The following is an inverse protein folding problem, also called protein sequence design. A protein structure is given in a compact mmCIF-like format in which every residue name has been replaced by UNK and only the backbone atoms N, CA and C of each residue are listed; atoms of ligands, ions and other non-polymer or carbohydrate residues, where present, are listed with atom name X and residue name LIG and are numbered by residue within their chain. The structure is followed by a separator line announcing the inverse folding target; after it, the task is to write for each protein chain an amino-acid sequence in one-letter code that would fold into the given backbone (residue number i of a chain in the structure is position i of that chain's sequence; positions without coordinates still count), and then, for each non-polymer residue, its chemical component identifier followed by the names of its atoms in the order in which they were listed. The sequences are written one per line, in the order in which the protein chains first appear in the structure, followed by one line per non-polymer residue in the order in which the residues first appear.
data_IF_852214899990
#
_entry.id   IF_852214899990
#
_cell.length_a   1.000
_cell.length_b   1.000
_cell.length_c   1.000
_cell.angle_alpha   90.00
_cell.angle_beta   90.00
_cell.angle_gamma   90.00
#
_symmetry.space_group_name_H-M   'P 1'
#
loop_
_entity.id
_entity.type
_entity.pdbx_description
1 polymer ?
#
# COMPACT_ATOMS: atom_id res chain seq x y z
N UNK A 1 12.56 -11.36 35.07
CA UNK A 1 12.78 -10.42 33.92
C UNK A 1 11.55 -10.61 33.37
N UNK A 2 10.36 -9.49 33.13
CA UNK A 2 9.32 -9.74 31.95
C UNK A 2 9.75 -10.39 30.97
N UNK A 3 8.93 -11.34 30.38
CA UNK A 3 9.07 -11.94 29.24
C UNK A 3 8.10 -10.77 28.41
N UNK A 4 8.71 -10.15 27.29
CA UNK A 4 7.98 -9.05 26.71
C UNK A 4 7.43 -10.31 25.78
N UNK A 5 5.86 -10.52 25.29
CA UNK A 5 5.21 -11.22 24.94
C UNK A 5 5.38 -10.87 23.36
N UNK A 6 6.07 -11.64 22.23
CA UNK A 6 6.45 -11.54 21.35
C UNK A 6 5.08 -11.10 19.73
N UNK A 7 3.87 -11.08 20.39
CA UNK A 7 2.66 -10.54 20.48
C UNK A 7 3.01 -8.94 19.89
N UNK A 8 3.88 -8.81 19.21
CA UNK A 8 3.53 -6.76 18.33
C UNK A 8 2.92 -6.70 17.93
N UNK A 9 2.54 -5.30 18.81
CA UNK A 9 1.06 -4.23 19.23
C UNK A 9 0.03 -4.66 17.71
N UNK A 10 -0.52 -5.43 18.58
CA UNK A 10 -1.97 -5.92 17.48
C UNK A 10 -2.87 -4.64 16.75
N UNK A 11 -2.18 -5.28 15.82
CA UNK A 11 -2.43 -3.70 14.25
C UNK A 11 -4.51 -4.11 14.31
N UNK A 12 -5.22 -5.21 14.74
CA UNK A 12 -6.19 -5.14 14.89
C UNK A 12 -7.10 -4.48 16.05
N UNK A 13 -6.49 -3.56 16.85
CA UNK A 13 -6.97 -2.94 17.55
C UNK A 13 -7.84 -1.58 16.85
N UNK A 14 -8.90 -1.19 18.07
CA UNK A 14 -9.56 0.26 17.61
C UNK A 14 -8.78 1.40 17.49
N UNK A 15 -7.28 0.97 17.97
CA UNK A 15 -7.08 2.25 18.45
C UNK A 15 -5.93 2.45 17.09
N UNK A 16 -5.22 0.99 16.63
CA UNK A 16 -4.26 0.97 15.09
C UNK A 16 -5.45 1.57 14.09
N UNK A 17 -6.43 1.33 14.28
CA UNK A 17 -7.29 1.42 13.52
C UNK A 17 -7.54 3.25 13.02
N UNK A 18 -8.10 3.68 14.10
CA UNK A 18 -8.28 5.39 14.49
C UNK A 18 -6.80 5.89 13.68
N UNK A 19 -5.99 5.16 14.24
CA UNK A 19 -4.34 5.98 13.33
C UNK A 19 -4.25 5.78 12.18
N UNK A 20 -5.06 4.58 11.43
CA UNK A 20 -4.65 4.31 10.12
C UNK A 20 -5.78 5.77 9.50
N UNK A 21 -7.40 5.62 9.89
CA UNK A 21 -8.29 6.68 9.57
C UNK A 21 -7.91 7.86 9.28
N UNK A 22 -6.83 8.33 9.73
CA UNK A 22 -6.20 10.10 10.16
C UNK A 22 -5.21 10.21 9.13
N UNK A 23 -4.74 8.78 8.30
CA UNK A 23 -4.08 9.13 7.38
C UNK A 23 -4.63 8.85 5.96
N UNK A 24 -5.48 9.37 5.94
CA UNK A 24 -6.68 8.83 4.80
C UNK A 24 -7.02 10.29 4.08
N UNK A 25 -7.78 10.56 2.96
CA UNK A 25 -8.07 11.56 2.17
C UNK A 25 -9.01 11.67 2.36
N UNK A 26 -9.93 12.78 2.40
CA UNK A 26 -11.25 13.07 1.81
C UNK A 26 -11.60 12.83 0.44
N UNK A 27 -11.01 13.48 0.13
CA UNK A 27 -10.73 13.99 -1.66
C UNK A 27 -9.31 13.00 -1.87
N UNK A 28 -9.37 11.55 -2.89
CA UNK A 28 -8.59 11.05 -3.06
C UNK A 28 -9.15 10.39 -4.39
N UNK A 29 -8.43 10.99 -5.32
CA UNK A 29 -8.95 10.53 -7.38
C UNK A 29 -7.68 9.96 -7.70
N UNK A 30 -6.98 10.31 -7.50
CA UNK A 30 -5.91 10.32 -7.81
C UNK A 30 -4.53 8.95 -7.60
N UNK A 31 -4.94 8.49 -6.20
CA UNK A 31 -4.55 7.15 -5.65
C UNK A 31 -5.32 5.76 -6.01
N UNK A 32 -4.66 4.60 -6.41
CA UNK A 32 -5.17 3.65 -7.16
C UNK A 32 -4.38 2.28 -6.37
N UNK A 33 -5.14 1.25 -6.64
CA UNK A 33 -4.90 -0.06 -6.21
C UNK A 33 -4.97 -1.27 -7.15
N UNK A 34 -4.10 -1.89 -7.57
CA UNK A 34 -4.47 -3.13 -8.42
C UNK A 34 -3.60 -4.14 -7.19
N UNK A 35 -4.96 -5.73 -7.47
CA UNK A 35 -4.64 -6.64 -6.98
C UNK A 35 -4.77 -7.55 -7.85
N UNK A 36 -3.90 -8.73 -8.10
CA UNK A 36 -3.89 -9.76 -8.39
C UNK A 36 -3.57 -11.14 -7.60
N UNK A 37 -4.23 -11.91 -7.87
CA UNK A 37 -4.04 -13.24 -6.75
C UNK A 37 -3.28 -14.01 -7.70
N UNK A 38 -2.65 -14.92 -7.08
CA UNK A 38 -1.35 -15.39 -7.97
C UNK A 38 -2.11 -16.60 -8.66
N UNK A 39 -3.05 -17.68 -8.01
CA UNK A 39 -3.98 -18.78 -8.95
C UNK A 39 -5.13 -18.25 -9.80
N UNK A 40 -5.72 -16.99 -9.75
CA UNK A 40 -6.42 -16.69 -10.81
C UNK A 40 -5.68 -16.30 -11.77
N UNK A 41 -5.19 -15.30 -11.41
CA UNK A 41 -4.16 -14.31 -12.24
C UNK A 41 -4.52 -13.37 -13.03
N UNK A 42 -6.26 -13.21 -12.02
CA UNK A 42 -7.24 -12.31 -12.66
C UNK A 42 -7.35 -11.11 -11.87
N UNK A 43 -6.72 -9.37 -12.20
CA UNK A 43 -7.40 -8.56 -11.12
C UNK A 43 -8.67 -8.78 -10.57
N UNK A 44 -8.29 -8.24 -9.18
CA UNK A 44 -9.02 -7.75 -8.25
C UNK A 44 -10.26 -6.70 -8.91
N UNK A 45 -11.17 -6.53 -9.57
CA UNK A 45 -11.70 -5.29 -9.37
C UNK A 45 -12.34 -4.30 -8.78
N UNK A 46 -12.24 -3.27 -8.26
CA UNK A 46 -12.97 -2.38 -7.70
C UNK A 46 -13.90 -1.82 -9.00
N UNK A 47 -13.99 -0.21 -7.90
CA UNK A 47 -15.54 0.31 -8.82
C UNK A 47 -14.58 1.69 -9.84
N UNK A 48 -13.71 2.11 -9.53
CA UNK A 48 -12.62 3.44 -9.60
C UNK A 48 -12.85 3.55 -11.49
N UNK A 49 -13.05 4.25 -12.08
CA UNK A 49 -12.75 4.62 -13.49
C UNK A 49 -11.55 3.65 -14.44
N UNK A 50 -11.97 3.23 -15.23
CA UNK A 50 -10.07 3.03 -15.89
C UNK A 50 -8.98 4.12 -15.71
N UNK A 51 -8.09 4.04 -15.13
CA UNK A 51 -6.81 4.34 -14.98
C UNK A 51 -5.63 4.03 -15.44
N UNK A 52 -4.54 4.45 -16.81
CA UNK A 52 -3.30 3.72 -17.65
C UNK A 52 -4.37 3.11 -18.04
N UNK A 53 -3.17 1.87 -17.45
CA UNK A 53 -3.59 0.27 -18.01
C UNK A 53 -4.60 -0.52 -17.37
N UNK A 54 -5.06 -0.04 -16.14
CA UNK A 54 -6.20 -0.64 -15.39
C UNK A 54 -7.49 0.15 -15.90
N UNK A 55 -8.40 -1.49 -15.80
CA UNK A 55 -9.71 -1.37 -16.47
C UNK A 55 -10.52 -0.93 -15.36
N UNK A 56 -10.54 -1.29 -13.64
CA UNK A 56 -11.41 -1.20 -13.00
C UNK A 56 -10.33 -1.19 -11.90
N UNK A 57 -9.66 -0.36 -11.32
CA UNK A 57 -8.78 -0.09 -10.56
C UNK A 57 -9.50 -0.13 -9.17
N UNK A 58 -9.03 -0.53 -7.70
CA UNK A 58 -9.52 0.10 -6.18
C UNK A 58 -9.11 1.97 -5.92
N UNK A 59 -9.72 2.76 -5.80
CA UNK A 59 -9.28 3.77 -5.59
C UNK A 59 -9.22 3.48 -4.03
N UNK A 60 -8.18 4.37 -3.75
CA UNK A 60 -7.17 4.24 -2.17
C UNK A 60 -7.65 5.58 -1.62
N UNK A 61 -8.13 5.85 -0.46
CA UNK A 61 -8.00 7.18 0.59
C UNK A 61 -6.68 7.33 1.35
N UNK A 62 -5.71 6.78 1.29
CA UNK A 62 -4.29 6.29 2.13
C UNK A 62 -3.93 5.49 2.11
N UNK A 63 -2.53 5.35 2.07
CA UNK A 63 -1.39 3.83 2.58
C UNK A 63 -0.43 4.36 3.32
N UNK A 64 -0.04 3.86 3.74
CA UNK A 64 1.87 3.68 4.53
C UNK A 64 2.10 2.46 4.83
N UNK A 65 3.48 2.68 4.01
CA UNK A 65 4.74 1.89 4.29
C UNK A 65 6.03 2.74 4.97
N UNK A 66 6.21 1.67 5.62
CA UNK A 66 7.83 2.28 6.51
C UNK A 66 8.93 1.44 6.52
N UNK A 67 10.22 1.55 6.49
CA UNK A 67 11.48 0.78 6.99
C UNK A 67 12.15 1.47 7.86
N UNK A 68 12.91 1.20 8.29
CA UNK A 68 14.01 1.64 9.30
C UNK A 68 14.84 0.88 10.35
N UNK A 69 15.13 1.72 11.22
CA UNK A 69 15.74 0.72 12.25
C UNK A 69 15.41 1.35 13.68
N UNK A 70 15.27 0.75 14.78
CA UNK A 70 14.78 1.27 16.67
C UNK A 70 16.51 2.35 16.46
N UNK A 71 15.84 3.09 17.06
CA UNK A 71 16.50 3.83 17.76
C UNK A 71 17.79 3.23 18.40
N UNK A 72 19.22 3.22 17.67
CA UNK A 72 20.40 2.45 18.26
C UNK A 72 21.11 4.00 18.50
N UNK A 73 22.23 3.88 19.09
CA UNK A 73 23.37 4.87 19.90
C UNK A 73 23.88 5.34 18.70
N UNK A 74 24.30 6.14 17.75
CA UNK A 74 25.06 6.60 17.15
C UNK A 74 26.43 5.73 16.05
N UNK A 75 27.30 5.14 17.44
CA UNK A 75 28.31 4.37 17.21
C UNK A 75 27.70 3.06 17.35
N UNK A 76 26.45 2.79 17.36
CA UNK A 76 25.97 0.75 16.90
C UNK A 76 26.53 0.74 15.62
N UNK A 77 26.92 -0.59 15.52
CA UNK A 77 27.11 -1.03 14.12
C UNK A 77 25.69 -1.66 13.86
N UNK A 78 24.83 -0.60 12.83
CA UNK A 78 23.40 -1.93 12.58
C UNK A 78 24.23 -1.96 11.37
N UNK A 79 23.32 -3.60 11.10
CA UNK A 79 23.45 -4.67 10.53
C UNK A 79 21.99 -4.83 9.10
N UNK A 80 22.16 -5.33 7.93
CA UNK A 80 20.90 -5.75 7.07
C UNK A 80 19.66 -6.05 8.21
N UNK A 81 20.15 -7.27 8.94
CA UNK A 81 19.19 -7.52 9.85
C UNK A 81 18.64 -7.06 10.96
N UNK A 82 19.23 -5.58 11.18
CA UNK A 82 18.49 -4.61 12.13
C UNK A 82 17.42 -4.22 11.48
N UNK A 83 17.12 -4.23 10.34
CA UNK A 83 15.70 -3.34 9.70
C UNK A 83 14.87 -4.22 9.90
N UNK A 84 14.32 -2.93 9.95
CA UNK A 84 12.40 -3.12 10.43
C UNK A 84 11.80 -2.55 9.10
N UNK A 85 10.96 -3.56 8.66
CA UNK A 85 9.86 -3.31 7.12
C UNK A 85 8.28 -3.84 7.85
N UNK A 86 7.86 -2.67 7.64
CA UNK A 86 6.14 -3.05 7.87
C UNK A 86 5.81 -3.61 6.57
N UNK A 87 4.29 -4.08 6.80
CA UNK A 87 3.71 -4.52 6.04
C UNK A 87 2.94 -2.60 5.28
N UNK A 88 2.59 -2.88 3.51
CA UNK A 88 1.79 -2.29 3.15
C UNK A 88 0.21 -1.98 3.90
N UNK A 89 0.02 -0.86 4.72
CA UNK A 89 -1.65 -0.25 4.88
C UNK A 89 -1.97 0.51 4.24
N UNK A 90 -3.42 -0.06 4.17
CA UNK A 90 -4.18 0.53 2.89
C UNK A 90 -5.88 0.98 3.57
N UNK A 91 -5.82 1.84 2.88
CA UNK A 91 -7.25 2.31 3.46
C UNK A 91 -8.68 2.55 2.44
N UNK A 92 -9.19 1.98 1.96
CA UNK A 92 -10.29 2.40 1.16
C UNK A 92 -11.47 2.35 1.31
N UNK A 93 -12.25 3.01 0.61
CA UNK A 93 -14.13 2.57 0.88
C UNK A 93 -14.77 1.56 0.71
N UNK A 94 -15.59 0.85 0.70
CA UNK A 94 -15.91 -0.40 1.04
C UNK A 94 -16.71 -0.08 -0.47
N UNK A 95 -16.11 -1.17 -1.39
CA UNK A 95 -16.86 -1.34 -2.75
C UNK A 95 -16.62 -2.89 -3.24
N UNK A 96 -17.12 -3.08 -4.85
CA UNK A 96 -17.16 -4.59 -4.79
C UNK A 96 -16.01 -5.87 -4.86
N UNK A 97 -14.76 -5.12 -4.61
CA UNK A 97 -13.62 -5.33 -4.47
C UNK A 97 -13.52 -6.03 -2.53
N UNK A 98 -14.63 -5.77 -2.03
CA UNK A 98 -13.97 -5.66 -0.10
C UNK A 98 -14.45 -7.44 -0.01
N UNK A 99 -15.22 -7.96 -0.33
CA UNK A 99 -15.72 -9.30 -0.31
C UNK A 99 -14.43 -10.59 -0.67
N UNK A 100 -13.44 -9.86 -2.05
CA UNK A 100 -12.70 -10.64 -2.61
C UNK A 100 -11.82 -10.57 -1.42
N UNK A 101 -10.73 -8.99 -1.21
CA UNK A 101 -10.11 -9.00 -0.29
C UNK A 101 -10.10 -9.51 0.88
N UNK A 102 -11.40 -9.40 1.49
CA UNK A 102 -11.66 -10.27 2.57
C UNK A 102 -11.15 -11.75 2.61
N UNK A 103 -11.88 -12.45 1.49
CA UNK A 103 -11.67 -13.79 1.39
C UNK A 103 -9.89 -13.89 1.13
N UNK A 104 -9.18 -13.11 0.56
CA UNK A 104 -7.82 -13.67 0.17
C UNK A 104 -7.18 -13.13 1.64
N UNK A 105 -7.56 -12.90 2.24
CA UNK A 105 -6.91 -12.82 3.43
C UNK A 105 -7.65 -14.09 4.49
N UNK A 106 -8.63 -14.75 4.58
CA UNK A 106 -9.08 -15.54 4.80
C UNK A 106 -8.25 -16.83 4.64
N UNK A 107 -7.55 -16.68 3.07
CA UNK A 107 -6.99 -17.25 2.85
C UNK A 107 -5.45 -17.90 2.91
N UNK A 108 -5.14 -16.53 3.34
CA UNK A 108 -4.15 -16.25 3.12
C UNK A 108 -3.38 -16.25 1.45
N UNK A 109 -4.20 -15.88 0.50
CA UNK A 109 -3.78 -16.34 -0.87
C UNK A 109 -3.15 -15.42 -1.09
N UNK A 110 -1.55 -15.87 -1.55
CA UNK A 110 -0.45 -15.52 -2.54
C UNK A 110 -0.96 -14.67 -3.66
N UNK A 111 -0.56 -13.16 -3.45
CA UNK A 111 -0.85 -12.46 -4.75
C UNK A 111 0.31 -12.39 -5.67
N UNK A 112 0.55 -12.81 -7.33
CA UNK A 112 1.51 -12.01 -8.09
C UNK A 112 1.80 -10.97 -7.90
N UNK A 113 0.83 -9.77 -7.19
CA UNK A 113 1.00 -8.64 -7.85
C UNK A 113 -0.04 -7.91 -6.62
N UNK A 114 0.46 -6.91 -5.98
CA UNK A 114 -0.47 -5.74 -5.37
C UNK A 114 1.01 -4.59 -5.91
N UNK A 115 -0.06 -3.60 -6.47
CA UNK A 115 0.49 -2.18 -7.01
C UNK A 115 -0.61 -1.19 -6.81
N UNK A 116 0.54 -0.20 -5.77
CA UNK A 116 -0.14 1.12 -6.04
C UNK A 116 0.80 1.95 -6.76
N UNK A 117 -0.55 3.17 -7.64
CA UNK A 117 0.00 4.02 -7.95
C UNK A 117 -0.84 5.57 -7.59
N UNK A 118 0.14 6.75 -7.50
CA UNK A 118 -0.06 8.10 -7.46
C UNK A 118 0.18 8.48 -8.80
N UNK A 119 -0.91 9.45 -8.95
CA UNK A 119 -0.96 10.26 -10.05
C UNK A 119 -1.16 11.82 -9.79
N UNK A 120 -0.45 12.77 -10.21
CA UNK A 120 -0.63 14.30 -9.89
C UNK A 120 -2.10 14.83 -10.50
N UNK A 121 -2.51 15.51 -9.70
CA UNK A 121 -3.93 16.12 -9.74
C UNK A 121 -3.58 17.00 -11.26
N UNK A 122 -3.88 16.50 -12.60
CA UNK A 122 -4.25 17.20 -13.45
C UNK A 122 -5.37 17.56 -13.42
N UNK A 123 -6.14 19.00 -13.90
CA UNK A 123 -7.45 19.68 -13.83
C UNK A 123 -7.96 18.95 -15.38
N UNK A 124 -9.27 18.63 -15.55
CA UNK A 124 -9.90 17.74 -16.50
C UNK A 124 -9.57 18.73 -18.16
N UNK A 125 -8.00 19.49 -17.87
CA UNK A 125 -8.70 20.61 -18.93
C UNK A 125 -6.88 20.10 -19.20
N UNK A 126 -5.96 19.48 -19.09
CA UNK A 126 -4.86 19.53 -19.66
C UNK A 126 -4.16 17.59 -19.80
N UNK A 127 -4.23 17.14 -20.66
CA UNK A 127 -3.83 15.77 -21.13
C UNK A 127 -3.67 14.37 -19.88
N UNK A 128 -2.64 13.40 -20.04
CA UNK A 128 -2.56 12.09 -19.38
C UNK A 128 -1.85 12.58 -18.06
N UNK A 129 -2.83 12.50 -17.63
CA UNK A 129 -2.31 12.14 -15.72
C UNK A 129 -0.88 11.56 -15.71
N UNK A 130 0.25 12.30 -14.64
CA UNK A 130 1.33 11.81 -14.66
C UNK A 130 1.17 10.98 -13.36
N UNK A 131 1.94 9.60 -13.32
CA UNK A 131 1.90 8.72 -12.62
C UNK A 131 3.61 9.07 -12.01
N UNK A 132 3.03 9.75 -11.08
CA UNK A 132 4.78 10.45 -10.25
C UNK A 132 5.26 9.07 -9.02
N UNK A 133 4.09 8.52 -8.62
CA UNK A 133 5.37 7.31 -7.23
C UNK A 133 3.97 5.95 -7.77
N UNK A 134 5.23 4.94 -7.81
CA UNK A 134 3.98 3.88 -7.72
C UNK A 134 4.89 2.84 -6.61
N UNK A 135 4.51 1.71 -6.23
CA UNK A 135 4.62 0.87 -5.20
C UNK A 135 4.29 -0.64 -5.41
N UNK A 136 5.19 -1.20 -5.73
CA UNK A 136 4.47 -2.93 -6.50
C UNK A 136 5.30 -3.86 -5.18
N UNK A 137 4.30 -4.82 -4.88
CA UNK A 137 4.39 -5.71 -3.74
C UNK A 137 3.80 -7.42 -4.93
N UNK A 138 5.43 -7.91 -4.47
CA UNK A 138 5.42 -8.78 -4.98
C UNK A 138 5.58 -10.09 -4.12
N UNK A 139 4.92 -11.03 -4.16
CA UNK A 139 5.05 -12.94 -3.40
C UNK A 139 4.20 -12.15 -2.37
N UNK A 140 2.95 -11.39 -2.07
CA UNK A 140 2.60 -10.94 -1.27
C UNK A 140 1.19 -11.33 -0.56
N UNK A 141 0.89 -11.61 0.33
CA UNK A 141 -0.35 -11.58 0.72
C UNK A 141 -1.27 -10.67 2.09
N UNK A 142 -2.54 -10.25 1.86
CA UNK A 142 -3.72 -9.70 2.85
C UNK A 142 -3.30 -10.22 4.76
N UNK A 143 -2.78 -9.72 5.19
CA UNK A 143 -2.58 -10.60 6.80
C UNK A 143 -3.33 -9.99 7.85
N UNK A 144 -4.20 -8.93 7.50
CA UNK A 144 -4.98 -8.53 8.52
C UNK A 144 -6.04 -7.40 7.59
N UNK A 145 -7.39 -7.20 7.78
CA UNK A 145 -8.73 -7.04 7.26
C UNK A 145 -9.50 -6.33 7.94
N UNK A 146 -9.75 -5.29 8.31
CA UNK A 146 -11.07 -4.10 8.98
C UNK A 146 -11.91 -3.83 7.94
N UNK A 147 -13.13 -3.59 8.48
CA UNK A 147 -14.27 -2.86 8.10
C UNK A 147 -14.57 -1.93 9.66
N UNK A 148 -15.46 -0.89 8.87
CA UNK A 148 -15.57 0.30 9.93
C UNK A 148 -15.75 1.61 9.19
N UNK A 149 -16.78 2.07 10.01
CA UNK A 149 -17.12 3.53 9.55
C UNK A 149 -16.32 4.54 9.94
N UNK A 150 -15.82 5.35 8.48
CA UNK A 150 -14.90 5.97 8.64
C UNK A 150 -15.57 7.31 9.32
N UNK A 151 -15.17 8.56 9.98
CA UNK A 151 -16.09 9.68 10.82
C UNK A 151 -15.68 11.08 10.13
N UNK A 152 -14.28 10.49 9.29
CA UNK A 152 -13.60 11.53 8.47
C UNK A 152 -14.24 11.12 6.84
N UNK A 153 -14.53 10.12 6.68
CA UNK A 153 -15.13 10.39 4.94
C UNK A 153 -16.72 9.95 4.93
N UNK A 154 -17.27 9.87 6.35
CA UNK A 154 -18.23 9.73 6.22
C UNK A 154 -19.02 8.91 5.87
N UNK A 155 -18.83 7.71 5.32
CA UNK A 155 -19.21 6.34 5.09
C UNK A 155 -17.95 5.30 5.49
N UNK A 156 -19.08 3.84 5.12
CA UNK A 156 -18.15 2.47 5.18
C UNK A 156 -16.43 2.48 4.55
N UNK A 157 -15.55 2.19 5.52
CA UNK A 157 -13.93 1.96 5.09
C UNK A 157 -13.63 0.80 5.42
N UNK A 158 -12.62 0.04 4.76
CA UNK A 158 -11.32 -1.12 5.31
C UNK A 158 -10.23 -0.50 5.29
N UNK A 159 -9.59 -1.01 6.11
CA UNK A 159 -8.05 -1.28 6.17
C UNK A 159 -7.85 -2.19 6.01
N UNK A 160 -6.52 -2.50 5.30
CA UNK A 160 -6.08 -3.88 4.98
C UNK A 160 -4.40 -4.26 5.27
N UNK A 161 -3.46 -4.97 5.66
CA UNK A 161 -2.03 -4.80 5.14
C UNK A 161 -1.73 -5.92 4.15
N UNK A 162 -0.76 -5.40 3.39
CA UNK A 162 0.01 -6.01 2.74
C UNK A 162 1.45 -6.46 2.87
N UNK A 163 1.38 -7.74 3.40
CA UNK A 163 2.84 -8.10 3.79
C UNK A 163 3.32 -8.63 2.17
N UNK A 164 4.93 -8.40 1.51
CA UNK A 164 5.36 -8.84 0.48
C UNK A 164 6.57 -9.86 0.91
N UNK A 165 7.25 -10.17 -0.14
CA UNK A 165 8.82 -10.99 -0.09
C UNK A 165 9.28 -9.80 -0.85
N UNK A 166 8.98 -9.00 -1.75
CA UNK A 166 9.81 -8.25 -3.25
C UNK A 166 8.88 -6.77 -2.99
N UNK A 167 9.87 -5.65 -2.72
CA UNK A 167 8.92 -4.09 -2.91
C UNK A 167 9.55 -3.76 -3.66
N UNK A 168 9.02 -2.62 -4.80
CA UNK A 168 9.75 -1.71 -5.61
C UNK A 168 9.06 -1.12 -5.91
N UNK A 169 9.77 0.05 -5.35
CA UNK A 169 9.14 1.71 -5.37
C UNK A 169 10.11 2.19 -6.39
N UNK A 170 8.99 3.18 -7.63
CA UNK A 170 9.26 3.67 -8.70
C UNK A 170 8.95 5.22 -8.29
N UNK A 171 9.45 6.29 -8.87
CA UNK A 171 9.10 7.58 -8.30
C UNK A 171 9.56 8.53 -9.66
N UNK A 172 8.64 9.43 -10.35
CA UNK A 172 8.92 9.90 -11.80
C UNK A 172 8.92 11.48 -11.14
N UNK A 173 10.21 12.34 -11.16
CA UNK A 173 10.10 13.39 -10.65
C UNK A 173 9.15 14.03 -11.98
N UNK A 174 8.54 15.39 -11.91
CA UNK A 174 8.33 16.43 -13.05
C UNK A 174 9.35 17.12 -13.25
N UNK A 175 9.64 17.63 -14.93
CA UNK A 175 10.29 18.82 -15.38
C UNK A 175 9.96 20.02 -14.97
N UNK A 176 10.61 20.68 -14.81
CA UNK A 176 10.59 22.12 -15.05
C UNK A 176 8.90 22.77 -15.87
N UNK A 177 9.05 22.26 -17.23
CA UNK A 177 7.97 22.05 -18.08
C UNK A 177 6.36 21.46 -17.76
N UNK A 178 6.35 20.70 -16.22
CA UNK A 178 5.23 20.16 -15.76
C UNK A 178 5.15 18.49 -16.73
N UNK A 179 6.60 18.48 -17.36
CA UNK A 179 6.99 16.87 -17.97
C UNK A 179 7.04 15.74 -17.39
N UNK A 180 6.48 14.72 -17.70
CA UNK A 180 7.40 13.20 -16.76
C UNK A 180 8.59 13.54 -17.35
N UNK A 181 9.58 13.23 -15.75
CA UNK A 181 10.96 12.94 -16.10
C UNK A 181 11.27 11.12 -15.89
N UNK A 182 12.46 11.30 -15.66
CA UNK A 182 12.92 9.58 -15.86
C UNK A 182 12.76 9.14 -14.51
N UNK A 183 12.56 7.67 -14.48
CA UNK A 183 11.98 6.93 -13.17
C UNK A 183 13.36 6.49 -12.12
N UNK A 184 13.44 7.23 -10.96
CA UNK A 184 14.26 6.47 -9.55
C UNK A 184 13.52 5.53 -9.03
N UNK A 185 13.74 4.51 -8.90
CA UNK A 185 13.66 3.01 -8.93
C UNK A 185 14.74 2.25 -7.50
N UNK A 186 13.59 2.10 -6.46
CA UNK A 186 14.28 1.43 -4.71
C UNK A 186 13.58 0.12 -5.50
N UNK A 187 14.28 -1.07 -4.94
CA UNK A 187 14.31 -2.34 -4.64
C UNK A 187 14.50 -2.93 -3.57
N UNK A 188 13.52 -3.69 -3.04
CA UNK A 188 13.93 -4.49 -1.88
C UNK A 188 13.27 -5.65 -1.94
N UNK A 189 14.33 -6.69 -1.06
CA UNK A 189 13.97 -8.15 -1.11
C UNK A 189 14.28 -8.25 0.30
N UNK A 190 12.67 -7.70 0.91
CA UNK A 190 12.60 -8.13 2.36
C UNK A 190 12.89 -9.28 2.90
N UNK A 191 12.76 -10.47 2.33
CA UNK A 191 13.39 -11.93 2.92
C UNK A 191 14.51 -11.84 3.08
N UNK A 192 15.49 -11.55 2.23
CA UNK A 192 16.62 -11.18 2.06
C UNK A 192 17.69 -10.04 2.65
N UNK A 193 16.87 -9.69 3.24
CA UNK A 193 16.96 -7.63 3.81
C UNK A 193 17.83 -7.45 2.86
N UNK A 194 17.96 -7.22 1.51
CA UNK A 194 18.20 -6.86 0.64
C UNK A 194 18.52 -5.60 -0.69
N UNK A 195 18.68 -4.68 -0.53
CA UNK A 195 18.83 -3.40 -1.65
C UNK A 195 19.09 -4.14 -2.83
N UNK A 196 18.53 -4.04 -3.76
CA UNK A 196 18.81 -3.81 -5.32
C UNK A 196 19.06 -2.60 -6.12
#
# INVERSE_FOLDING_TARGET
MPTSDPRSDSILTIDALRQFDQLALADSDDMFLHVVPKRSNTPVKGEAAKRGDWDTPMQVHGWRWAQGYDAAPLAAALNANDMRVTALCVIKSVDSASPVLARLCAQAELLSLAHIRCFKSAGTDHGVQIEYLSMKLEQAYIRNYHIYTSTRLARLCEVFELAAQQITMTCAPQTETGSRGADVTFALDVSARRVG
#
